data_IF_116455141168
#
_entry.id   IF_116455141168
#
_cell.length_a   1.000
_cell.length_b   1.000
_cell.length_c   1.000
_cell.angle_alpha   90.00
_cell.angle_beta   90.00
_cell.angle_gamma   90.00
#
_symmetry.space_group_name_H-M   'P 1'
#
loop_
_entity.id
_entity.type
_entity.pdbx_description
1 polymer ?
#
# COMPACT_ATOMS: atom_id res chain seq x y z
N UNK A 1 8.11 -8.59 -10.13
CA UNK A 1 7.52 -8.33 -9.99
C UNK A 1 7.64 -6.85 -8.49
N UNK A 2 7.28 -5.74 -8.49
CA UNK A 2 7.43 -4.64 -7.97
C UNK A 2 6.63 -4.01 -7.07
N UNK A 3 6.38 -4.40 -5.29
CA UNK A 3 5.73 -3.87 -4.41
C UNK A 3 5.62 -2.67 -4.85
N UNK A 4 4.57 -2.50 -5.20
CA UNK A 4 4.51 -0.79 -5.05
C UNK A 4 3.83 -0.16 -3.50
N UNK A 5 3.45 -0.93 -2.74
CA UNK A 5 2.93 -0.97 -1.62
C UNK A 5 3.62 -0.88 -0.08
N UNK A 6 3.72 -0.35 1.00
CA UNK A 6 5.18 -0.87 2.19
C UNK A 6 4.60 -0.12 3.34
N UNK A 7 5.05 -0.69 4.10
CA UNK A 7 4.66 -0.57 5.66
C UNK A 7 5.95 0.44 6.31
N UNK A 8 5.55 1.69 6.59
CA UNK A 8 6.33 2.76 7.09
C UNK A 8 5.84 3.00 8.91
N UNK A 9 6.67 2.45 9.74
CA UNK A 9 6.65 2.95 11.29
C UNK A 9 6.80 4.51 11.14
N UNK A 10 5.05 4.99 11.67
CA UNK A 10 5.37 6.36 12.41
C UNK A 10 5.88 6.35 14.14
N UNK A 11 4.71 5.85 14.78
CA UNK A 11 5.27 5.56 16.05
C UNK A 11 5.30 4.21 15.95
N UNK A 12 5.74 3.25 17.82
CA UNK A 12 5.52 2.27 17.89
C UNK A 12 4.46 1.61 17.99
N UNK A 13 3.16 2.66 18.19
CA UNK A 13 1.39 2.27 17.90
C UNK A 13 1.49 2.61 16.16
N UNK A 14 1.79 3.10 15.78
CA UNK A 14 1.16 3.74 14.26
C UNK A 14 1.98 2.95 12.91
N UNK A 15 1.29 2.44 11.64
CA UNK A 15 1.80 2.01 11.20
C UNK A 15 1.07 2.17 9.64
N UNK A 16 1.83 3.14 8.90
CA UNK A 16 1.36 3.77 7.74
C UNK A 16 1.36 3.15 6.76
N UNK A 17 0.24 2.37 5.29
CA UNK A 17 0.72 2.22 4.28
C UNK A 17 0.58 2.86 3.45
N UNK A 18 1.84 2.84 2.46
CA UNK A 18 2.33 4.25 1.57
C UNK A 18 2.24 2.96 0.48
N UNK A 19 2.22 4.10 -1.19
CA UNK A 19 2.24 3.19 -1.94
C UNK A 19 3.67 4.45 -3.01
N UNK A 20 4.17 3.55 -2.85
CA UNK A 20 5.71 4.14 -4.16
C UNK A 20 4.66 4.59 -5.41
N UNK A 21 5.16 6.37 -5.52
CA UNK A 21 5.06 7.03 -6.40
C UNK A 21 6.24 6.93 -7.98
N UNK A 22 7.55 6.40 -7.64
CA UNK A 22 8.41 5.69 -8.36
C UNK A 22 8.75 4.07 -7.87
N UNK A 23 8.99 3.40 -9.19
CA UNK A 23 9.21 2.09 -9.34
C UNK A 23 11.09 1.97 -8.98
N UNK A 24 11.40 3.08 -9.14
CA UNK A 24 12.99 2.93 -9.12
C UNK A 24 13.23 4.50 -8.04
N UNK A 25 12.60 5.11 -7.58
CA UNK A 25 13.19 6.04 -5.99
C UNK A 25 13.06 5.53 -5.08
N UNK A 26 13.92 5.48 -4.18
CA UNK A 26 13.74 5.07 -2.79
C UNK A 26 12.13 5.35 -1.81
N UNK A 27 12.11 4.24 -0.97
CA UNK A 27 10.65 4.62 -0.13
C UNK A 27 10.40 6.16 0.38
N UNK A 28 9.50 6.84 0.02
CA UNK A 28 9.92 8.10 0.92
C UNK A 28 8.82 8.95 1.22
N UNK A 29 9.00 10.32 2.06
CA UNK A 29 8.30 10.98 3.26
C UNK A 29 7.31 11.47 2.17
N UNK A 30 7.38 11.69 0.95
CA UNK A 30 6.30 12.36 -0.36
C UNK A 30 5.32 10.97 -0.86
N UNK A 31 5.64 10.07 -0.38
CA UNK A 31 4.74 8.69 -0.88
C UNK A 31 3.29 9.01 -0.29
N UNK A 32 2.39 8.67 -1.00
CA UNK A 32 1.04 9.18 -1.07
C UNK A 32 0.65 7.49 0.85
N UNK A 33 0.05 8.42 1.51
CA UNK A 33 -0.17 7.10 2.95
C UNK A 33 -2.10 6.78 1.97
N UNK A 34 -1.95 5.74 1.98
CA UNK A 34 -2.80 4.64 1.31
C UNK A 34 -4.18 4.15 2.90
N UNK A 35 -3.24 4.13 3.69
CA UNK A 35 -4.40 3.51 4.87
C UNK A 35 -3.47 3.26 6.47
N UNK A 36 -3.52 3.49 7.33
CA UNK A 36 -2.75 3.22 8.63
C UNK A 36 -3.53 2.26 9.77
N UNK A 37 -2.63 2.06 10.13
CA UNK A 37 -3.23 0.59 11.05
C UNK A 37 -2.11 0.99 13.00
N UNK A 38 -2.88 0.85 13.78
CA UNK A 38 -2.69 0.72 14.95
C UNK A 38 -1.76 -1.13 15.46
N UNK A 39 -2.23 -1.91 14.61
CA UNK A 39 -1.56 -3.47 14.60
C UNK A 39 -0.62 -3.41 13.67
N UNK A 40 0.93 -3.51 14.15
CA UNK A 40 1.44 -3.95 13.00
C UNK A 40 1.27 -5.32 12.13
N UNK A 41 0.92 -6.24 12.77
CA UNK A 41 0.46 -7.77 12.18
C UNK A 41 -0.20 -7.11 10.84
N UNK A 42 -1.48 -6.55 11.30
CA UNK A 42 -2.61 -6.06 10.36
C UNK A 42 -2.05 -4.89 9.28
N UNK A 43 -1.03 -4.05 9.72
CA UNK A 43 -0.38 -3.69 8.68
C UNK A 43 0.29 -4.13 7.23
N UNK A 44 1.28 -5.53 7.74
CA UNK A 44 1.78 -6.03 6.83
C UNK A 44 1.17 -6.79 6.11
N UNK A 45 0.01 -7.75 6.66
CA UNK A 45 -0.98 -8.46 5.87
C UNK A 45 -2.05 -7.72 5.15
N UNK A 46 -1.86 -6.24 5.08
CA UNK A 46 -2.47 -5.72 3.98
C UNK A 46 -1.84 -5.07 3.00
N UNK A 47 -0.22 -4.61 3.33
CA UNK A 47 0.74 -4.67 2.72
C UNK A 47 0.86 -5.83 1.86
N UNK A 48 1.13 -7.08 2.15
CA UNK A 48 1.01 -8.15 1.23
C UNK A 48 0.06 -8.39 0.20
N UNK A 49 -1.12 -8.50 1.08
CA UNK A 49 -2.45 -8.64 0.26
C UNK A 49 -2.50 -7.80 -0.84
N UNK A 50 -2.67 -6.44 -0.76
CA UNK A 50 -2.75 -5.71 -1.87
C UNK A 50 -1.64 -5.02 -2.99
N UNK A 51 0.10 -5.47 -2.77
CA UNK A 51 0.67 -5.76 -3.84
C UNK A 51 0.06 -7.08 -4.44
N UNK A 52 0.17 -8.30 -3.49
CA UNK A 52 -0.58 -9.51 -4.71
C UNK A 52 -1.58 -9.44 -5.13
N UNK A 53 -2.34 -8.78 -4.78
CA UNK A 53 -3.48 -8.13 -5.82
C UNK A 53 -3.71 -7.21 -6.72
N UNK A 54 -2.65 -6.50 -6.69
CA UNK A 54 -2.20 -5.14 -8.06
C UNK A 54 -1.10 -6.41 -9.00
N UNK A 55 -1.29 -7.76 -8.54
CA UNK A 55 -0.52 -8.63 -8.76
C UNK A 55 -1.60 -9.25 -10.41
N UNK A 56 -2.65 -9.58 -9.92
CA UNK A 56 -3.50 -10.66 -10.45
C UNK A 56 -4.45 -9.40 -11.07
N UNK A 57 -4.63 -8.02 -10.77
CA UNK A 57 -5.71 -7.30 -11.08
C UNK A 57 -5.24 -6.42 -12.40
N UNK A 58 -5.23 -6.46 -13.42
CA UNK A 58 -5.06 -5.07 -14.35
C UNK A 58 -7.14 -4.91 -14.82
N UNK A 59 -7.68 -4.08 -15.00
CA UNK A 59 -8.38 -3.52 -15.02
C UNK A 59 -9.82 -3.50 -15.02
N UNK A 60 -11.15 -3.83 -14.61
CA UNK A 60 -12.09 -3.28 -15.08
C UNK A 60 -12.59 -2.42 -13.56
N UNK A 61 -12.42 -1.08 -13.40
CA UNK A 61 -13.66 -0.76 -12.61
C UNK A 61 -14.26 0.09 -13.37
N UNK A 62 -14.86 -0.54 -14.24
CA UNK A 62 -16.64 0.05 -14.77
C UNK A 62 -17.01 0.30 -13.93
N UNK A 63 -17.53 1.55 -13.34
CA UNK A 63 -18.37 2.26 -12.51
C UNK A 63 -19.61 2.44 -13.30
N UNK A 64 -20.51 1.04 -12.59
CA UNK A 64 -21.74 1.53 -13.26
C UNK A 64 -22.53 1.68 -12.21
N UNK A 65 -22.52 3.46 -12.58
CA UNK A 65 -24.19 4.02 -12.55
C UNK A 65 -24.83 3.59 -13.45
N UNK A 66 -26.04 2.54 -12.51
CA UNK A 66 -27.37 2.84 -12.82
C UNK A 66 -28.24 3.18 -11.65
#
# INVERSE_FOLDING_TARGET
MKNRYYVQPLTDQIFLIRERTSMSGEPGPNDPIVRSFSVRHDAYMYAGKINNEGLEANPVIEKKRS
#
